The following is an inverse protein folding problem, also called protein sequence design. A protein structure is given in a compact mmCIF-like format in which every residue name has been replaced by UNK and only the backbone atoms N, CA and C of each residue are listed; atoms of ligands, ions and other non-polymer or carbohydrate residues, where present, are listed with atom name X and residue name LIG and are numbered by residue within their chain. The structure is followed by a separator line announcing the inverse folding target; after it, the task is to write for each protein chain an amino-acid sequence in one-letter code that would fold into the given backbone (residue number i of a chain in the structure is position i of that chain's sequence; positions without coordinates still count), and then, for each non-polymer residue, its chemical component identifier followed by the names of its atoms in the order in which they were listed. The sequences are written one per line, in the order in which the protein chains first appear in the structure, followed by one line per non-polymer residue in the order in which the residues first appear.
data_IF_472707113839
#
_entry.id   IF_472707113839
#
_cell.length_a   1.000
_cell.length_b   1.000
_cell.length_c   1.000
_cell.angle_alpha   90.00
_cell.angle_beta   90.00
_cell.angle_gamma   90.00
#
_symmetry.space_group_name_H-M   'P 1'
#
loop_
_entity.id
_entity.type
_entity.pdbx_description
1 polymer ?
#
# COMPACT_ATOMS: atom_id res chain seq x y z
N UNK A 1 -18.12 -18.16 19.49
CA UNK A 1 -17.83 -16.74 19.78
C UNK A 1 -17.44 -16.89 21.59
N UNK A 2 -16.28 -16.59 22.20
CA UNK A 2 -16.27 -16.19 23.53
C UNK A 2 -17.18 -15.14 23.96
N UNK A 3 -17.44 -15.14 24.96
CA UNK A 3 -18.30 -13.94 25.36
C UNK A 3 -17.65 -12.69 25.70
N UNK A 4 -15.91 -12.82 26.10
CA UNK A 4 -14.96 -11.84 25.79
C UNK A 4 -15.44 -11.28 24.41
N UNK A 5 -15.54 -12.07 23.50
CA UNK A 5 -15.56 -11.14 21.62
C UNK A 5 -16.56 -10.63 21.64
N UNK A 6 -17.99 -10.91 22.28
CA UNK A 6 -19.42 -9.84 22.07
C UNK A 6 -19.53 -9.44 23.16
N UNK A 7 -18.85 -9.58 24.22
CA UNK A 7 -18.74 -7.69 24.71
C UNK A 7 -17.50 -6.64 23.86
N UNK A 8 -16.64 -7.25 23.97
CA UNK A 8 -15.63 -6.57 22.88
C UNK A 8 -16.47 -5.45 21.66
N UNK A 9 -17.36 -6.36 21.28
CA UNK A 9 -18.02 -5.91 20.02
C UNK A 9 -19.11 -5.37 20.39
N UNK A 10 -19.84 -5.36 21.37
CA UNK A 10 -21.10 -4.53 21.97
C UNK A 10 -20.09 -3.34 22.13
N UNK A 11 -19.08 -3.03 22.84
CA UNK A 11 -18.22 -1.75 23.52
C UNK A 11 -17.67 -1.08 22.06
N UNK A 12 -17.77 -1.66 20.98
CA UNK A 12 -17.17 -0.80 19.89
C UNK A 12 -18.13 -0.58 19.30
N UNK A 13 -19.14 -1.15 19.04
CA UNK A 13 -21.03 -0.50 19.00
C UNK A 13 -20.98 1.06 19.55
N UNK A 14 -21.20 0.67 20.56
CA UNK A 14 -21.29 1.88 22.28
C UNK A 14 -20.30 2.80 21.70
N UNK A 15 -19.20 2.99 21.68
CA UNK A 15 -18.22 3.61 21.28
C UNK A 15 -18.64 4.28 19.94
N UNK A 16 -19.08 3.48 19.12
CA UNK A 16 -18.96 4.35 17.28
C UNK A 16 -20.53 4.85 17.11
N UNK A 17 -21.57 4.88 18.41
CA UNK A 17 -23.02 5.27 18.63
C UNK A 17 -22.39 6.65 19.33
N UNK A 18 -21.59 6.67 20.17
CA UNK A 18 -21.55 7.94 20.99
C UNK A 18 -20.65 8.70 20.31
N UNK A 19 -19.63 8.29 20.06
CA UNK A 19 -18.77 9.42 18.87
C UNK A 19 -19.98 9.90 17.50
N UNK A 20 -21.06 8.57 16.80
CA UNK A 20 -21.94 9.72 15.89
C UNK A 20 -22.79 10.49 16.71
N UNK A 21 -23.02 10.86 18.19
CA UNK A 21 -24.16 11.21 18.49
C UNK A 21 -23.29 12.90 18.88
N UNK A 22 -22.07 12.95 19.02
CA UNK A 22 -21.15 14.15 18.96
C UNK A 22 -20.77 14.77 17.96
N UNK A 23 -21.23 14.42 16.96
CA UNK A 23 -20.64 14.84 15.82
C UNK A 23 -22.06 16.21 15.44
N UNK A 24 -21.79 17.18 14.44
CA UNK A 24 -22.48 18.58 14.70
C UNK A 24 -23.73 17.85 13.73
N UNK A 25 -25.01 18.81 13.79
CA UNK A 25 -26.19 18.39 12.70
C UNK A 25 -25.15 17.52 11.04
N UNK A 26 -26.15 17.23 10.37
CA UNK A 26 -25.43 16.44 9.40
C UNK A 26 -24.14 16.02 8.57
N UNK A 27 -23.34 15.65 10.18
CA UNK A 27 -22.07 15.16 9.95
C UNK A 27 -22.64 13.63 9.78
N UNK A 28 -21.41 12.45 9.49
CA UNK A 28 -21.19 11.07 10.03
C UNK A 28 -19.91 10.80 10.07
N UNK A 29 -19.86 9.15 10.76
CA UNK A 29 -19.07 8.86 10.81
C UNK A 29 -18.58 7.34 10.24
N UNK A 30 -17.59 7.75 9.49
CA UNK A 30 -17.06 5.78 8.86
C UNK A 30 -16.15 5.18 9.93
N UNK A 31 -16.63 3.50 10.02
CA UNK A 31 -15.53 2.89 10.86
C UNK A 31 -15.11 1.10 9.90
N UNK A 32 -14.13 1.43 9.98
CA UNK A 32 -13.83 0.38 9.51
C UNK A 32 -12.97 -0.76 9.99
N UNK A 33 -13.46 -1.77 9.86
CA UNK A 33 -12.84 -3.32 10.42
C UNK A 33 -12.52 -4.08 8.88
N UNK A 34 -12.30 -5.05 9.57
CA UNK A 34 -11.78 -6.47 8.50
C UNK A 34 -12.76 -7.54 8.37
N UNK A 35 -13.07 -7.64 7.28
CA UNK A 35 -14.36 -8.90 6.78
C UNK A 35 -13.78 -10.56 6.98
N UNK A 36 -12.99 -10.38 8.11
CA UNK A 36 -12.11 -11.72 8.79
C UNK A 36 -12.77 -12.11 10.01
N UNK A 37 -13.23 -13.29 10.06
CA UNK A 37 -13.43 -14.18 11.47
C UNK A 37 -12.58 -13.66 12.72
N UNK A 38 -13.12 -13.70 13.95
CA UNK A 38 -12.20 -13.08 15.28
C UNK A 38 -10.78 -13.89 15.17
N UNK A 39 -10.68 -15.40 14.90
CA UNK A 39 -9.58 -16.09 14.38
C UNK A 39 -8.34 -15.49 13.75
N UNK A 40 -8.42 -14.66 13.11
CA UNK A 40 -8.09 -14.06 12.13
C UNK A 40 -7.38 -12.34 12.65
N UNK A 41 -8.58 -11.88 13.00
CA UNK A 41 -8.67 -10.40 13.14
C UNK A 41 -7.70 -10.40 14.70
N UNK A 42 -7.56 -11.37 15.21
CA UNK A 42 -7.02 -11.37 16.98
C UNK A 42 -5.79 -11.27 16.93
N UNK A 43 -5.14 -11.91 15.72
CA UNK A 43 -3.75 -12.68 15.52
C UNK A 43 -2.89 -11.74 15.38
N UNK A 44 -3.33 -10.38 15.10
CA UNK A 44 -1.99 -9.11 14.83
C UNK A 44 -1.91 -9.24 13.05
N UNK A 45 -2.02 -10.36 12.51
CA UNK A 45 -1.35 -10.69 11.24
C UNK A 45 -2.23 -9.64 10.69
N UNK A 46 -3.03 -9.28 10.29
CA UNK A 46 -3.79 -8.54 9.31
C UNK A 46 -4.18 -7.09 9.77
N UNK A 47 -3.49 -6.51 10.44
CA UNK A 47 -3.45 -4.89 11.59
C UNK A 47 -2.99 -4.24 10.75
N UNK A 48 -1.36 -4.75 10.02
CA UNK A 48 -1.53 -3.86 8.92
C UNK A 48 -1.87 -3.29 8.13
N UNK A 49 -2.60 -3.95 7.49
CA UNK A 49 -3.70 -4.46 6.54
C UNK A 49 -4.73 -3.13 6.73
N UNK A 50 -5.65 -3.82 8.33
CA UNK A 50 -6.23 -2.55 8.39
C UNK A 50 -6.13 -1.67 8.42
N UNK A 51 -4.57 -0.89 8.67
CA UNK A 51 -4.33 0.56 9.24
C UNK A 51 -4.13 0.92 7.72
N UNK A 52 -3.47 0.45 6.37
CA UNK A 52 -3.28 0.52 5.23
C UNK A 52 -4.77 0.96 4.64
N UNK A 53 -5.72 -0.08 4.67
CA UNK A 53 -7.19 0.38 4.01
C UNK A 53 -7.93 1.65 5.21
N UNK A 54 -7.54 1.81 6.53
CA UNK A 54 -8.18 2.96 7.04
C UNK A 54 -7.29 4.36 6.54
N UNK A 55 -6.01 4.59 6.17
CA UNK A 55 -5.40 5.43 5.48
C UNK A 55 -5.46 5.35 3.86
N UNK A 56 -5.76 4.78 3.49
CA UNK A 56 -6.72 4.62 2.11
C UNK A 56 -7.85 5.20 2.00
N UNK A 57 -8.82 4.74 3.12
CA UNK A 57 -10.07 5.12 2.95
C UNK A 57 -10.24 7.15 3.45
N UNK A 58 -9.25 7.82 4.37
CA UNK A 58 -8.76 8.44 4.66
C UNK A 58 -8.42 9.90 3.66
N UNK A 59 -7.25 9.70 3.02
CA UNK A 59 -6.88 9.88 1.79
C UNK A 59 -8.12 10.13 0.67
N UNK A 60 -8.84 9.13 0.63
CA UNK A 60 -9.59 9.60 -0.72
C UNK A 60 -10.76 10.80 0.01
N UNK A 61 -10.94 10.41 1.37
CA UNK A 61 -12.25 11.36 2.46
C UNK A 61 -11.74 12.90 1.52
N UNK A 62 -10.09 13.20 2.21
CA UNK A 62 -9.55 14.32 2.13
C UNK A 62 -9.57 14.62 0.51
N UNK A 63 -9.16 14.30 -0.46
CA UNK A 63 -8.96 14.42 -1.86
C UNK A 63 -10.37 14.61 -2.63
N UNK A 64 -11.41 14.00 -1.74
CA UNK A 64 -12.90 14.59 -2.10
C UNK A 64 -13.31 15.75 -1.84
N UNK A 65 -12.68 16.76 -1.14
CA UNK A 65 -12.65 18.02 -0.27
C UNK A 65 -13.48 17.60 0.76
N UNK A 66 -13.79 16.89 1.24
CA UNK A 66 -14.65 16.72 2.56
C UNK A 66 -13.98 16.72 3.86
N UNK A 67 -14.69 17.14 4.72
CA UNK A 67 -13.61 17.69 5.90
C UNK A 67 -13.76 16.66 6.80
N UNK A 68 -12.19 16.26 7.44
CA UNK A 68 -12.54 15.50 8.49
C UNK A 68 -12.41 15.83 9.38
N UNK A 69 -13.02 15.51 10.49
CA UNK A 69 -13.19 16.49 11.87
C UNK A 69 -12.18 16.14 13.06
N UNK A 70 -12.33 14.17 12.95
CA UNK A 70 -11.11 13.51 13.37
C UNK A 70 -11.00 11.98 12.79
N UNK A 71 -9.80 11.81 13.04
CA UNK A 71 -9.74 10.08 12.64
C UNK A 71 -8.91 9.22 13.39
N UNK A 72 -9.20 8.44 13.60
CA UNK A 72 -8.27 7.41 14.03
C UNK A 72 -7.86 6.18 14.02
N UNK A 73 -7.04 5.43 14.25
CA UNK A 73 -6.85 4.05 14.62
C UNK A 73 -6.32 3.15 15.80
N UNK A 74 -6.88 2.00 16.32
CA UNK A 74 -6.44 1.12 17.22
C UNK A 74 -6.41 -0.19 16.95
N UNK A 75 -5.90 -0.56 18.22
CA UNK A 75 -6.10 -2.32 18.13
C UNK A 75 -7.00 -2.21 19.29
N UNK A 76 -8.15 -3.13 19.35
CA UNK A 76 -8.74 -4.34 20.24
C UNK A 76 -9.15 -5.23 20.62
N UNK A 77 -9.40 -5.44 21.77
CA UNK A 77 -10.15 -7.01 22.03
C UNK A 77 -10.81 -7.77 20.73
N UNK A 78 -11.90 -6.49 20.21
CA UNK A 78 -12.40 -6.88 18.60
C UNK A 78 -10.91 -7.42 17.37
N UNK A 79 -10.16 -6.79 17.83
CA UNK A 79 -9.28 -6.67 16.51
C UNK A 79 -9.16 -4.90 16.25
N UNK A 80 -8.22 -4.88 14.97
CA UNK A 80 -7.87 -3.60 14.28
C UNK A 80 -9.73 -2.80 14.26
N UNK A 81 -9.51 -1.30 14.34
CA UNK A 81 -10.33 -0.35 14.03
C UNK A 81 -10.20 0.65 13.97
N UNK A 82 -10.83 1.44 12.73
CA UNK A 82 -10.29 2.16 12.31
C UNK A 82 -11.21 3.34 12.32
N UNK A 83 -11.57 4.64 12.60
CA UNK A 83 -12.36 5.83 12.30
C UNK A 83 -12.72 7.20 11.59
N UNK A 84 -13.35 7.57 11.19
CA UNK A 84 -13.30 9.06 10.43
C UNK A 84 -14.67 9.64 10.87
N UNK A 85 -14.88 10.82 11.36
CA UNK A 85 -15.71 11.57 11.86
C UNK A 85 -15.73 13.04 10.63
N UNK A 86 -16.78 13.11 10.07
CA UNK A 86 -16.45 13.78 8.81
C UNK A 86 -17.88 14.47 9.14
N UNK A 87 -17.51 16.40 8.57
CA UNK A 87 -18.61 17.49 8.58
C UNK A 87 -19.52 17.11 7.21
N UNK A 88 -19.73 16.45 6.84
CA UNK A 88 -20.79 16.23 5.47
C UNK A 88 -21.38 14.98 6.16
N UNK A 89 -22.85 14.80 4.93
CA UNK A 89 -24.02 13.59 5.08
C UNK A 89 -23.17 12.47 5.01
N UNK A 90 -23.85 11.59 5.36
CA UNK A 90 -23.91 9.83 5.55
C UNK A 90 -24.01 9.37 4.03
N UNK A 91 -24.93 9.56 3.24
CA UNK A 91 -25.25 9.36 2.22
C UNK A 91 -23.80 9.54 1.52
N UNK A 92 -22.99 10.78 1.00
CA UNK A 92 -21.93 11.13 0.65
C UNK A 92 -20.85 10.41 1.08
N UNK A 93 -20.76 9.87 2.26
CA UNK A 93 -19.85 9.37 2.96
C UNK A 93 -20.09 7.69 2.75
N UNK A 94 -20.88 6.90 2.67
CA UNK A 94 -21.12 5.85 2.30
C UNK A 94 -20.66 5.68 0.83
N UNK A 95 -20.76 6.89 -0.31
CA UNK A 95 -20.26 6.34 -1.39
C UNK A 95 -18.77 6.31 -1.55
N UNK A 96 -17.99 7.45 -0.70
CA UNK A 96 -16.62 7.16 -0.55
C UNK A 96 -16.26 6.11 0.35
N UNK A 97 -16.82 5.26 1.34
CA UNK A 97 -16.59 3.64 1.49
C UNK A 97 -16.80 2.87 0.74
N UNK A 98 -17.52 3.02 -0.60
CA UNK A 98 -17.84 1.88 -1.54
C UNK A 98 -17.20 2.01 -2.34
N UNK A 99 -15.81 3.48 -2.60
CA UNK A 99 -15.05 3.54 -3.63
C UNK A 99 -13.84 2.82 -3.37
N UNK A 100 -13.62 2.80 -1.93
CA UNK A 100 -12.32 2.02 -1.17
C UNK A 100 -12.95 0.44 -1.01
N UNK A 101 -13.93 -0.08 -1.13
CA UNK A 101 -14.18 -1.46 -1.09
C UNK A 101 -14.31 -2.13 -2.05
N UNK A 102 -15.07 -1.47 -3.33
CA UNK A 102 -15.05 -1.91 -4.58
C UNK A 102 -13.91 -1.52 -5.35
N UNK A 103 -13.18 -0.73 -5.30
CA UNK A 103 -12.15 0.27 -6.20
C UNK A 103 -10.79 -0.33 -5.81
N UNK A 104 -10.52 -0.57 -4.41
CA UNK A 104 -9.01 -0.69 -4.09
C UNK A 104 -9.02 -2.58 -4.45
N UNK A 105 -7.54 -2.92 -4.61
CA UNK A 105 -7.17 -4.60 -4.89
C UNK A 105 -7.69 -5.10 -3.65
N UNK A 106 -7.60 -4.53 -2.45
CA UNK A 106 -7.71 -5.21 -1.17
C UNK A 106 -8.80 -4.71 -0.41
N UNK A 107 -10.20 -3.85 -0.97
CA UNK A 107 -10.94 -3.19 -0.42
C UNK A 107 -12.14 -4.76 -0.24
N UNK A 108 -12.09 -5.59 -0.85
CA UNK A 108 -12.82 -6.61 -0.16
C UNK A 108 -12.47 -6.81 1.19
N UNK A 109 -11.49 -6.63 1.73
CA UNK A 109 -11.16 -7.01 2.90
C UNK A 109 -11.98 -6.28 4.33
N UNK A 110 -12.07 -4.78 3.45
CA UNK A 110 -12.33 -3.48 4.30
C UNK A 110 -13.77 -4.28 4.46
N UNK A 111 -14.54 -3.73 6.01
CA UNK A 111 -16.08 -3.40 6.43
C UNK A 111 -15.99 -2.28 6.56
N UNK A 112 -16.64 -1.39 5.91
CA UNK A 112 -16.89 -0.22 6.18
C UNK A 112 -18.09 0.59 6.47
N UNK A 113 -18.47 0.39 7.66
CA UNK A 113 -20.01 1.29 8.17
C UNK A 113 -19.84 2.05 8.13
N UNK A 114 -21.14 2.86 7.83
CA UNK A 114 -21.37 4.18 8.34
C UNK A 114 -22.36 4.79 9.00
N UNK A 115 -22.26 5.81 9.90
CA UNK A 115 -23.22 6.03 10.75
C UNK A 115 -23.97 7.64 10.45
N UNK A 116 -24.92 8.02 10.59
CA UNK A 116 -25.35 9.59 10.73
C UNK A 116 -25.19 9.88 11.93
N UNK A 117 -25.38 11.05 12.54
CA UNK A 117 -25.52 12.33 13.62
C UNK A 117 -26.15 11.52 14.65
N UNK A 118 -27.35 10.86 13.70
CA UNK A 118 -28.58 10.04 14.53
C UNK A 118 -28.30 8.74 15.37
N UNK A 119 -27.11 8.22 14.76
CA UNK A 119 -26.99 6.88 14.71
C UNK A 119 -27.72 5.88 14.26
N UNK A 120 -27.92 6.39 13.32
CA UNK A 120 -28.67 5.67 12.31
C UNK A 120 -27.37 5.10 10.88
N UNK A 121 -27.39 3.82 10.93
CA UNK A 121 -26.98 3.34 9.55
C UNK A 121 -26.78 3.38 8.32
N UNK A 122 -26.16 3.71 7.47
CA UNK A 122 -26.28 3.41 6.16
C UNK A 122 -25.59 2.76 5.62
N UNK A 123 -26.50 1.42 4.80
CA UNK A 123 -26.06 -0.29 3.76
C UNK A 123 -25.89 0.36 2.47
N UNK A 124 -25.29 -0.36 2.47
CA UNK A 124 -24.84 -0.63 0.64
C UNK A 124 -26.62 -0.51 -0.21
N UNK A 125 -27.48 -1.22 0.57
CA UNK A 125 -28.93 -1.05 -0.26
C UNK A 125 -29.48 0.34 -0.55
N UNK A 126 -29.14 1.51 0.98
CA UNK A 126 -29.54 2.95 0.61
C UNK A 126 -28.73 3.46 -0.50
N UNK A 127 -27.50 2.60 -1.21
CA UNK A 127 -27.02 3.33 -2.15
C UNK A 127 -27.37 2.77 -3.69
N UNK A 128 -28.10 1.92 -3.24
CA UNK A 128 -28.60 0.83 -4.92
C UNK A 128 -27.57 -0.15 -4.97
N UNK A 129 -26.53 -1.06 -3.95
CA UNK A 129 -25.83 -1.53 -4.32
C UNK A 129 -26.00 -3.08 -3.46
N UNK A 130 -25.51 -3.65 -4.23
CA UNK A 130 -25.83 -5.39 -4.06
C UNK A 130 -25.26 -5.25 -2.42
N UNK A 131 -25.91 -6.92 -1.76
CA UNK A 131 -25.22 -7.52 -1.05
C UNK A 131 -23.73 -7.97 -0.95
N UNK A 132 -22.31 -8.00 -0.29
CA UNK A 132 -21.27 -8.41 -0.06
C UNK A 132 -21.55 -9.88 -0.76
N UNK A 133 -20.90 -10.59 -1.90
CA UNK A 133 -20.49 -11.82 -1.79
C UNK A 133 -19.62 -11.98 -0.76
N UNK A 134 -19.45 -13.69 -0.45
CA UNK A 134 -18.52 -14.18 0.60
C UNK A 134 -16.71 -14.29 -0.40
N UNK A 135 -15.89 -13.95 0.19
CA UNK A 135 -14.58 -13.88 0.10
C UNK A 135 -13.92 -15.30 -0.67
N UNK A 136 -15.03 -16.26 0.07
CA UNK A 136 -14.22 -17.60 -0.25
C UNK A 136 -15.29 -18.62 -1.92
N UNK A 137 -16.19 -18.34 -1.67
CA UNK A 137 -16.66 -18.97 -2.87
C UNK A 137 -17.74 -17.83 -3.78
N UNK A 138 -18.27 -16.95 -3.53
CA UNK A 138 -18.41 -15.77 -4.36
C UNK A 138 -20.23 -15.86 -4.14
N UNK A 139 -20.79 -16.37 -3.21
CA UNK A 139 -22.13 -16.58 -3.40
C UNK A 139 -22.56 -15.49 -1.81
N UNK A 140 -23.93 -15.44 -1.62
CA UNK A 140 -24.22 -14.14 -0.33
C UNK A 140 -23.17 -14.63 0.34
N UNK A 141 -22.35 -13.28 0.83
CA UNK A 141 -21.55 -13.08 2.16
C UNK A 141 -22.23 -13.30 3.44
N UNK A 142 -23.57 -12.97 3.68
CA UNK A 142 -24.41 -13.02 4.85
C UNK A 142 -24.53 -14.24 5.33
N UNK A 143 -24.87 -15.22 4.37
CA UNK A 143 -25.23 -16.69 4.35
C UNK A 143 -23.84 -17.36 4.99
N UNK A 144 -23.39 -16.72 4.36
CA UNK A 144 -21.97 -17.96 4.24
C UNK A 144 -21.39 -17.42 6.06
N UNK A 145 -21.45 -16.38 6.30
CA UNK A 145 -21.04 -15.92 7.45
C UNK A 145 -21.95 -16.47 8.79
N UNK A 146 -23.29 -16.17 8.53
CA UNK A 146 -24.27 -16.66 9.58
C UNK A 146 -24.08 -18.42 10.03
N UNK A 147 -23.90 -19.53 8.12
CA UNK A 147 -23.55 -20.71 8.62
C UNK A 147 -22.23 -20.91 8.65
N UNK A 148 -21.00 -20.20 9.47
CA UNK A 148 -20.21 -20.67 9.21
C UNK A 148 -19.67 -20.97 8.54
N UNK A 149 -19.62 -21.75 7.26
CA UNK A 149 -19.77 -22.20 6.14
C UNK A 149 -18.10 -22.22 5.47
N UNK A 150 -17.20 -21.68 6.04
CA UNK A 150 -15.74 -21.79 5.69
C UNK A 150 -15.21 -21.88 6.86
N UNK A 151 -14.10 -22.44 6.91
CA UNK A 151 -13.28 -22.57 7.72
C UNK A 151 -11.84 -21.42 8.15
N UNK A 152 -11.34 -21.40 9.09
CA UNK A 152 -10.47 -19.82 9.17
C UNK A 152 -9.21 -19.97 7.68
N UNK A 153 -9.09 -21.59 7.73
CA UNK A 153 -7.66 -21.97 6.65
C UNK A 153 -8.08 -21.46 5.23
N UNK A 154 -9.67 -21.57 4.85
CA UNK A 154 -9.88 -20.99 3.51
C UNK A 154 -10.11 -19.45 3.64
N UNK A 155 -10.69 -19.02 4.53
CA UNK A 155 -11.20 -17.37 4.41
C UNK A 155 -9.42 -17.33 4.65
N UNK A 156 -8.31 -17.40 5.39
CA UNK A 156 -6.94 -16.75 5.27
C UNK A 156 -6.99 -17.54 3.98
N UNK A 157 -7.24 -18.21 3.40
CA UNK A 157 -5.84 -18.61 1.67
C UNK A 157 -7.28 -17.08 0.56
N UNK A 158 -8.08 -17.00 0.64
CA UNK A 158 -8.97 -16.25 0.12
C UNK A 158 -8.23 -14.36 0.66
N UNK A 159 -8.31 -14.05 1.94
CA UNK A 159 -7.71 -13.00 1.83
C UNK A 159 -6.03 -13.00 1.69
N UNK A 160 -5.42 -14.15 1.54
CA UNK A 160 -3.44 -13.65 0.79
C UNK A 160 -3.69 -13.78 -0.61
N UNK A 161 -4.61 -14.34 -1.08
CA UNK A 161 -5.17 -14.27 -2.06
C UNK A 161 -5.46 -12.47 -2.89
N UNK A 162 -6.23 -11.78 -2.41
CA UNK A 162 -6.70 -10.78 -2.44
C UNK A 162 -5.90 -9.65 -2.25
N UNK A 163 -4.43 -10.06 -0.98
CA UNK A 163 -3.72 -9.10 -0.69
C UNK A 163 -2.37 -9.83 -1.86
N UNK A 164 -2.03 -10.49 -2.55
CA UNK A 164 -1.67 -11.02 -3.46
C UNK A 164 -1.92 -10.19 -5.04
N UNK A 165 -3.11 -9.43 -5.24
CA UNK A 165 -3.25 -8.82 -6.12
C UNK A 165 -2.43 -7.79 -6.23
N UNK A 166 -2.09 -7.52 -8.06
CA UNK A 166 -1.10 -5.88 -8.27
C UNK A 166 -1.62 -4.92 -7.85
N UNK A 167 -0.78 -4.18 -6.88
CA UNK A 167 -1.10 -2.38 -7.23
C UNK A 167 -2.22 -1.65 -7.66
N UNK A 168 -2.60 -1.00 -7.71
CA UNK A 168 -3.40 -0.25 -9.08
C UNK A 168 -2.31 0.76 -9.62
N UNK A 169 -2.64 1.29 -10.62
CA UNK A 169 -1.88 2.52 -11.85
C UNK A 169 -1.04 2.83 -10.75
N UNK A 170 -0.69 3.32 -9.68
CA UNK A 170 0.06 4.51 -9.24
C UNK A 170 1.70 3.80 -9.31
N UNK A 171 2.08 2.16 -9.21
CA UNK A 171 3.06 1.75 -9.55
C UNK A 171 3.80 1.74 -10.94
N UNK A 172 2.08 1.51 -12.11
CA UNK A 172 3.16 2.40 -13.39
C UNK A 172 3.20 3.63 -13.48
N UNK A 173 2.48 4.50 -12.97
CA UNK A 173 2.95 6.11 -13.18
C UNK A 173 4.55 6.36 -12.08
N UNK A 174 4.32 5.44 -10.74
CA UNK A 174 5.90 6.04 -10.34
C UNK A 174 7.17 5.17 -11.19
N UNK A 175 7.38 4.04 -11.67
CA UNK A 175 7.80 3.79 -13.26
C UNK A 175 7.75 4.72 -14.13
N UNK A 176 6.92 5.42 -14.41
CA UNK A 176 6.92 6.36 -15.51
C UNK A 176 7.86 7.42 -15.21
N UNK A 177 7.51 7.96 -14.55
CA UNK A 177 8.21 9.02 -13.81
C UNK A 177 9.44 8.77 -13.46
N UNK A 178 9.86 7.66 -12.71
CA UNK A 178 11.27 7.06 -12.68
C UNK A 178 12.29 7.12 -14.35
N UNK A 179 11.51 6.39 -15.03
CA UNK A 179 12.03 6.27 -16.12
C UNK A 179 12.48 7.56 -16.69
N UNK A 180 11.16 8.93 -16.72
CA UNK A 180 11.27 10.15 -17.34
C UNK A 180 12.49 10.50 -16.80
N UNK A 181 12.22 10.74 -15.37
CA UNK A 181 13.58 11.37 -14.50
C UNK A 181 15.20 10.86 -14.96
N UNK A 182 15.39 9.88 -15.41
CA UNK A 182 16.60 9.23 -15.58
C UNK A 182 16.58 9.49 -17.27
N UNK A 183 15.97 9.77 -18.14
CA UNK A 183 16.16 10.80 -19.42
C UNK A 183 16.21 11.72 -19.82
N UNK A 184 15.58 12.23 -18.68
CA UNK A 184 15.39 13.78 -18.94
C UNK A 184 16.97 14.15 -18.06
N UNK A 185 17.57 13.18 -17.30
CA UNK A 185 19.01 13.34 -16.05
C UNK A 185 20.01 13.34 -17.37
N UNK A 186 20.45 12.62 -18.05
CA UNK A 186 21.18 12.24 -19.58
C UNK A 186 21.03 14.03 -20.85
N UNK A 187 19.73 14.30 -20.61
CA UNK A 187 19.67 14.70 -21.91
C UNK A 187 19.86 16.23 -21.56
N UNK A 188 20.48 16.62 -20.39
CA UNK A 188 20.36 18.22 -19.84
C UNK A 188 21.96 18.14 -20.85
N UNK A 189 21.93 19.27 -21.27
CA UNK A 189 23.32 20.06 -21.94
C UNK A 189 23.57 21.77 -21.58
N UNK A 190 24.43 21.93 -21.30
CA UNK A 190 25.60 20.78 -20.91
C UNK A 190 26.17 20.47 -19.45
N UNK A 191 26.92 19.32 -19.77
CA UNK A 191 27.27 19.08 -18.64
C UNK A 191 28.44 18.78 -18.38
N UNK A 192 29.89 19.14 -17.27
CA UNK A 192 31.05 19.62 -18.12
C UNK A 192 31.66 17.87 -17.58
N UNK A 193 32.05 17.49 -18.22
CA UNK A 193 32.82 15.91 -18.35
C UNK A 193 31.52 14.94 -18.26
N UNK A 194 30.68 14.89 -18.09
CA UNK A 194 29.40 13.71 -18.09
C UNK A 194 28.84 13.27 -19.59
N UNK A 195 28.21 12.43 -19.91
CA UNK A 195 27.50 12.41 -21.07
C UNK A 195 26.73 12.77 -21.18
N UNK A 196 26.22 13.98 -22.26
CA UNK A 196 25.23 14.59 -22.99
C UNK A 196 25.22 14.07 -24.56
N UNK A 197 23.38 14.92 -24.78
CA UNK A 197 23.71 14.33 -26.42
C UNK A 197 24.71 14.86 -27.44
N UNK A 198 25.22 15.79 -27.10
CA UNK A 198 26.27 16.28 -27.74
C UNK A 198 27.77 16.00 -27.46
N UNK A 199 28.20 15.30 -26.08
CA UNK A 199 29.55 15.28 -25.72
C UNK A 199 29.78 13.43 -25.17
N UNK A 200 30.40 12.80 -25.08
CA UNK A 200 30.43 11.77 -24.33
C UNK A 200 31.45 12.21 -22.69
N UNK A 201 31.53 13.29 -22.76
CA UNK A 201 32.36 13.91 -21.24
C UNK A 201 33.32 13.18 -21.71
N UNK A 202 33.96 12.72 -20.18
CA UNK A 202 34.88 11.95 -19.76
C UNK A 202 35.03 10.75 -19.85
N UNK A 203 34.54 10.01 -20.75
CA UNK A 203 33.82 8.41 -20.88
C UNK A 203 34.20 7.66 -22.00
N UNK A 204 35.17 7.26 -22.31
CA UNK A 204 35.77 6.64 -23.74
C UNK A 204 34.45 5.25 -24.15
N UNK A 205 33.99 4.47 -23.14
CA UNK A 205 33.30 3.60 -23.38
C UNK A 205 31.34 3.85 -23.43
N UNK A 206 31.23 4.92 -23.08
CA UNK A 206 29.63 5.01 -23.11
C UNK A 206 29.38 6.33 -23.83
N UNK A 207 28.09 6.64 -24.45
CA UNK A 207 28.17 7.75 -25.13
C UNK A 207 26.33 7.81 -24.93
N UNK A 208 25.79 9.00 -25.04
CA UNK A 208 24.00 9.23 -25.14
C UNK A 208 23.56 7.93 -25.51
N UNK A 209 23.89 7.40 -26.87
CA UNK A 209 22.52 6.02 -26.97
C UNK A 209 23.19 5.10 -26.21
N UNK A 210 24.43 4.98 -25.39
CA UNK A 210 24.56 4.19 -24.22
C UNK A 210 24.02 3.95 -23.39
N UNK A 211 23.32 5.33 -22.63
CA UNK A 211 22.73 5.21 -21.69
C UNK A 211 20.83 5.30 -21.78
N UNK A 212 20.79 5.65 -23.04
CA UNK A 212 19.41 5.26 -23.19
C UNK A 212 19.03 3.83 -23.20
N UNK A 213 19.93 2.84 -23.82
CA UNK A 213 19.95 1.51 -24.16
C UNK A 213 19.48 0.99 -22.58
N UNK A 214 20.74 1.76 -21.74
CA UNK A 214 20.30 1.11 -20.06
C UNK A 214 19.42 1.38 -19.38
N UNK A 215 18.28 2.90 -20.09
CA UNK A 215 17.42 3.35 -19.56
C UNK A 215 16.56 2.64 -19.75
N UNK A 216 16.54 1.75 -20.71
CA UNK A 216 15.18 1.19 -21.31
C UNK A 216 15.41 0.38 -20.55
N UNK A 217 16.38 -0.60 -20.59
CA UNK A 217 16.65 -1.79 -19.82
C UNK A 217 15.86 -2.41 -18.68
N UNK A 218 16.01 -0.65 -17.63
CA UNK A 218 15.71 -0.55 -16.47
C UNK A 218 14.19 -0.28 -16.17
N UNK A 219 13.70 0.18 -17.46
CA UNK A 219 12.42 0.70 -17.55
C UNK A 219 11.42 -0.28 -16.60
N UNK A 220 11.52 -2.30 -16.53
CA UNK A 220 10.65 -3.20 -15.74
C UNK A 220 10.90 -2.98 -14.54
N UNK A 221 11.84 -2.61 -14.27
CA UNK A 221 12.99 -2.66 -12.52
C UNK A 221 12.05 -1.77 -11.97
N UNK A 222 11.31 -0.33 -12.62
CA UNK A 222 11.07 1.00 -11.57
C UNK A 222 9.41 0.15 -11.49
N UNK A 223 9.19 -0.64 -12.86
CA UNK A 223 7.43 -0.83 -12.13
C UNK A 223 7.67 -1.58 -10.84
N UNK A 224 8.51 -2.84 -11.45
CA UNK A 224 8.35 -3.74 -10.28
C UNK A 224 9.16 -3.60 -8.74
N UNK A 225 9.82 -2.90 -8.81
CA UNK A 225 10.12 -2.21 -7.49
C UNK A 225 9.07 -1.08 -6.92
N UNK A 226 8.90 -0.43 -7.67
CA UNK A 226 7.20 0.53 -6.96
C UNK A 226 5.87 -0.96 -6.72
N UNK A 227 5.92 -2.04 -6.92
CA UNK A 227 4.81 -2.98 -7.06
C UNK A 227 5.51 -3.82 -5.90
N UNK A 228 6.54 -3.64 -5.54
CA UNK A 228 6.98 -4.41 -4.29
C UNK A 228 7.08 -3.37 -3.42
N UNK A 229 7.35 -2.02 -3.36
CA UNK A 229 7.02 -1.03 -2.32
C UNK A 229 5.69 -1.48 -1.99
N UNK A 230 4.51 -1.45 -3.07
CA UNK A 230 3.16 -1.40 -2.73
C UNK A 230 2.78 -2.60 -1.84
N UNK A 231 3.05 -3.66 -1.99
CA UNK A 231 3.19 -5.26 -1.55
C UNK A 231 3.49 -4.98 -0.25
N UNK A 232 4.85 -4.53 0.30
CA UNK A 232 5.07 -4.13 1.47
C UNK A 232 4.24 -3.69 2.44
N UNK A 233 2.98 -2.78 1.87
CA UNK A 233 2.26 -1.96 2.59
C UNK A 233 1.11 -2.94 3.78
N UNK A 234 1.25 -4.13 3.23
CA UNK A 234 0.31 -4.82 4.28
C UNK A 234 1.25 -5.21 5.62
N UNK A 235 2.64 -5.08 6.06
CA UNK A 235 3.27 -5.17 6.90
C UNK A 235 3.23 -3.89 7.86
N UNK A 236 3.12 -3.79 9.02
CA UNK A 236 3.30 -2.70 9.65
C UNK A 236 5.00 -2.21 9.90
N UNK A 237 5.95 -3.27 9.84
CA UNK A 237 7.42 -3.09 10.42
C UNK A 237 8.23 -4.32 9.15
N UNK A 238 8.79 -3.48 8.28
CA UNK A 238 9.83 -3.94 7.47
C UNK A 238 10.99 -4.92 8.54
N UNK A 239 11.22 -4.90 9.43
CA UNK A 239 11.84 -6.10 10.02
C UNK A 239 10.97 -7.15 10.54
N UNK A 240 9.51 -7.22 10.50
CA UNK A 240 8.96 -8.23 10.34
C UNK A 240 9.23 -9.70 9.80
N UNK A 241 9.31 -11.13 9.83
CA UNK A 241 9.63 -11.93 9.08
C UNK A 241 8.92 -11.69 7.14
N UNK A 242 7.99 -11.86 7.24
CA UNK A 242 7.44 -11.75 6.17
C UNK A 242 7.91 -10.66 5.10
N UNK A 243 7.80 -9.42 5.57
CA UNK A 243 8.56 -7.84 5.23
C UNK A 243 9.88 -8.31 4.74
N UNK A 244 10.90 -8.85 5.78
CA UNK A 244 11.81 -9.35 5.15
C UNK A 244 12.19 -10.18 4.07
N UNK A 245 11.52 -10.89 3.97
CA UNK A 245 11.31 -11.82 2.97
C UNK A 245 11.77 -11.07 1.55
N UNK A 246 10.25 -10.21 1.36
CA UNK A 246 9.88 -9.30 0.28
C UNK A 246 11.17 -8.19 0.44
N UNK A 247 11.72 -8.24 1.18
CA UNK A 247 12.88 -7.07 0.89
C UNK A 247 14.23 -8.13 -0.29
N UNK A 248 14.24 -9.01 0.61
CA UNK A 248 15.41 -10.07 -0.48
C UNK A 248 14.92 -10.39 -1.44
N UNK A 249 13.79 -10.87 -1.88
CA UNK A 249 13.05 -10.49 -3.02
C UNK A 249 13.16 -9.43 -3.97
N UNK A 250 12.95 -8.36 -3.39
CA UNK A 250 13.42 -7.29 -4.29
C UNK A 250 14.69 -7.06 -4.83
N UNK A 251 15.40 -7.26 -3.61
CA UNK A 251 16.96 -7.15 -3.77
C UNK A 251 17.48 -8.45 -4.70
N UNK A 252 16.68 -9.31 -5.56
CA UNK A 252 17.38 -10.07 -6.32
C UNK A 252 16.90 -9.95 -7.87
N UNK A 253 15.61 -9.27 -7.44
CA UNK A 253 15.24 -8.43 -9.13
C UNK A 253 16.35 -7.39 -9.22
N UNK A 254 16.38 -6.65 -8.42
CA UNK A 254 17.45 -5.33 -8.41
C UNK A 254 18.59 -5.59 -9.50
N UNK A 255 18.88 -7.22 -8.46
CA UNK A 255 20.33 -7.50 -9.61
C UNK A 255 20.43 -7.87 -10.68
N UNK A 256 19.33 -8.68 -10.79
CA UNK A 256 18.36 -9.05 -12.34
C UNK A 256 18.37 -7.69 -13.27
N UNK A 257 18.02 -6.48 -12.73
CA UNK A 257 17.80 -5.52 -13.75
C UNK A 257 19.05 -4.97 -14.16
N UNK A 258 19.86 -5.16 -12.97
CA UNK A 258 21.70 -4.98 -13.33
C UNK A 258 22.21 -5.41 -14.19
N UNK A 259 21.71 -6.72 -14.42
CA UNK A 259 22.24 -7.89 -15.28
C UNK A 259 21.61 -7.53 -17.03
N UNK A 260 19.98 -6.67 -16.62
CA UNK A 260 19.84 -6.65 -17.87
C UNK A 260 20.42 -5.57 -18.51
N UNK A 261 20.99 -4.11 -17.81
CA UNK A 261 21.54 -3.18 -18.30
C UNK A 261 22.75 -3.62 -18.98
N UNK A 262 23.88 -4.08 -18.37
CA UNK A 262 25.09 -4.78 -18.84
C UNK A 262 24.40 -5.71 -20.17
N UNK A 263 23.63 -6.00 -20.23
CA UNK A 263 23.49 -6.98 -21.79
C UNK A 263 22.90 -5.99 -22.47
N UNK A 264 22.18 -4.62 -22.10
CA UNK A 264 22.15 -3.78 -23.42
C UNK A 264 22.72 -3.13 -23.65
N UNK A 265 23.78 -2.84 -22.55
CA UNK A 265 24.89 -1.54 -22.70
C UNK A 265 26.38 -2.17 -23.38
N UNK A 266 26.27 -3.21 -23.89
CA UNK A 266 27.40 -4.58 -24.19
C UNK A 266 28.38 -4.11 -23.01
N UNK A 267 28.06 -4.40 -21.66
CA UNK A 267 28.39 -4.69 -20.67
C UNK A 267 29.34 -3.63 -19.58
N UNK A 268 28.72 -2.34 -20.20
CA UNK A 268 29.19 -0.51 -19.81
C UNK A 268 28.24 -0.72 -18.59
N UNK A 269 28.30 0.34 -17.44
CA UNK A 269 27.41 0.06 -16.16
C UNK A 269 27.18 2.05 -16.57
N UNK A 270 26.31 2.55 -17.22
CA UNK A 270 25.68 3.33 -17.18
C UNK A 270 25.04 4.13 -16.13
N UNK A 271 24.68 3.37 -15.16
CA UNK A 271 23.80 3.87 -14.69
C UNK A 271 24.14 3.16 -13.04
N UNK A 272 25.57 3.30 -12.79
CA UNK A 272 26.34 2.90 -11.39
C UNK A 272 25.60 3.54 -10.16
N UNK A 273 24.82 2.59 -9.07
CA UNK A 273 24.06 3.17 -8.30
C UNK A 273 22.78 3.70 -8.25
N UNK A 274 22.15 3.12 -9.67
CA UNK A 274 21.08 3.87 -9.62
C UNK A 274 19.66 2.92 -9.48
N UNK A 275 20.35 1.54 -9.87
CA UNK A 275 19.44 0.44 -9.59
C UNK A 275 19.21 0.52 -8.46
N UNK A 276 19.70 0.48 -7.30
CA UNK A 276 19.47 0.20 -6.16
C UNK A 276 18.79 1.10 -5.65
N UNK A 277 19.51 2.73 -5.46
CA UNK A 277 19.62 3.81 -5.11
C UNK A 277 17.54 4.44 -5.77
N UNK A 278 17.60 4.34 -6.91
CA UNK A 278 15.63 5.12 -7.36
C UNK A 278 14.84 3.58 -7.18
N UNK A 279 15.60 2.10 -7.31
CA UNK A 279 14.75 1.09 -6.98
C UNK A 279 14.14 0.87 -5.12
N UNK A 280 14.96 1.78 -4.72
CA UNK A 280 14.28 2.22 -3.25
C UNK A 280 13.33 3.22 -3.25
N UNK A 281 13.76 4.33 -3.89
CA UNK A 281 12.73 5.42 -4.11
C UNK A 281 11.85 4.89 -4.71
N UNK A 282 11.45 4.19 -5.72
CA UNK A 282 10.57 3.62 -6.07
C UNK A 282 9.58 2.90 -5.51
N UNK A 283 10.52 2.14 -5.03
CA UNK A 283 9.55 1.27 -3.44
C UNK A 283 9.08 1.57 -2.50
N UNK A 284 9.83 3.05 -1.64
CA UNK A 284 9.25 3.95 -0.96
C UNK A 284 7.87 4.72 -1.76
N UNK A 285 7.77 5.30 -3.29
CA UNK A 285 7.15 5.57 -3.23
C UNK A 285 5.34 4.96 -3.47
N UNK A 286 5.87 3.75 -3.92
CA UNK A 286 4.86 2.27 -3.94
C UNK A 286 3.98 2.22 -2.63
N UNK A 287 4.93 1.93 -1.45
CA UNK A 287 4.63 1.36 -0.05
C UNK A 287 3.50 2.82 0.20
N UNK A 288 3.79 4.35 0.06
CA UNK A 288 3.49 5.01 0.32
C UNK A 288 2.05 5.72 -0.02
N UNK A 289 1.85 5.60 -1.36
CA UNK A 289 0.99 5.67 -2.10
C UNK A 289 -0.31 4.19 -1.81
N UNK A 290 0.41 3.38 -1.77
CA UNK A 290 -0.45 1.82 -1.32
C UNK A 290 -1.35 1.70 0.17
N UNK A 291 -0.50 2.77 0.70
CA UNK A 291 -0.93 3.32 2.29
C UNK A 291 -1.58 4.40 2.25
N UNK A 292 -1.99 4.89 1.36
CA UNK A 292 -2.97 6.07 1.41
C UNK A 292 -2.09 7.32 1.40
N UNK A 293 -0.76 7.13 1.66
CA UNK A 293 -0.16 8.15 1.85
C UNK A 293 0.64 9.44 0.87
N UNK A 294 0.73 10.62 1.09
CA UNK A 294 1.33 11.27 -0.01
C UNK A 294 3.01 10.98 0.24
N UNK A 295 3.25 10.69 -1.08
CA UNK A 295 5.10 10.19 -1.93
C UNK A 295 5.55 11.51 -2.15
N UNK A 296 5.54 12.34 -0.97
CA UNK A 296 6.47 13.50 -0.83
C UNK A 296 8.04 12.93 -1.32
N UNK A 297 9.01 13.85 -1.56
CA UNK A 297 10.38 13.87 -1.44
C UNK A 297 10.88 13.27 -0.27
N UNK A 298 10.53 14.32 0.81
CA UNK A 298 10.96 14.22 2.14
C UNK A 298 10.20 12.52 2.50
N UNK A 299 9.07 11.96 2.08
CA UNK A 299 9.14 10.88 3.07
C UNK A 299 9.31 9.37 2.25
N UNK A 300 9.63 10.02 0.81
CA UNK A 300 10.30 8.57 0.09
C UNK A 300 11.66 8.42 0.41
N UNK A 301 11.83 9.75 0.57
CA UNK A 301 13.66 9.67 1.45
C UNK A 301 13.83 8.93 2.62
N UNK A 302 12.84 9.23 3.74
CA UNK A 302 13.09 8.40 4.74
C UNK A 302 12.26 7.37 4.77
N UNK A 303 11.62 6.66 4.16
CA UNK A 303 10.92 5.73 3.70
C UNK A 303 11.98 4.53 3.24
N UNK A 304 12.82 5.25 2.12
CA UNK A 304 13.59 4.28 1.47
C UNK A 304 14.94 4.04 2.11
N UNK A 305 14.79 4.82 2.97
CA UNK A 305 16.31 4.88 4.03
C UNK A 305 15.85 3.70 5.04
N UNK A 306 14.58 4.08 5.55
CA UNK A 306 14.12 2.73 6.18
C UNK A 306 14.49 1.36 5.73
N UNK A 307 13.49 1.19 4.42
CA UNK A 307 13.90 -0.22 3.32
C UNK A 307 15.31 -0.66 3.31
N UNK A 308 16.65 0.51 3.26
CA UNK A 308 17.73 0.44 2.98
C UNK A 308 18.52 -0.24 4.32
N UNK A 309 18.00 0.24 5.01
CA UNK A 309 18.96 -0.46 6.53
C UNK A 309 18.33 -1.76 6.60
N UNK A 310 17.26 -2.24 7.13
CA UNK A 310 16.89 -3.57 6.97
C UNK A 310 17.87 -4.55 5.91
N UNK A 311 18.02 -3.66 4.61
CA UNK A 311 18.51 -4.33 3.33
C UNK A 311 19.86 -4.64 3.53
N UNK A 312 20.54 -3.22 4.05
CA UNK A 312 21.96 -3.61 3.88
C UNK A 312 22.57 -3.64 5.20
N UNK A 313 22.44 -3.49 6.17
CA UNK A 313 22.45 -4.25 7.81
C UNK A 313 23.15 -5.46 7.56
N UNK A 314 22.48 -6.55 7.33
CA UNK A 314 23.06 -7.88 7.14
C UNK A 314 23.88 -8.23 5.92
N UNK A 315 24.73 -7.00 5.32
CA UNK A 315 25.83 -6.81 4.38
C UNK A 315 26.82 -6.95 4.92
N UNK A 316 26.56 -5.75 5.66
CA UNK A 316 28.33 -5.49 6.54
C UNK A 316 28.59 -5.72 7.73
N UNK A 317 27.22 -6.75 8.23
CA UNK A 317 27.74 -7.93 8.88
C UNK A 317 28.25 -8.89 8.18
N UNK A 318 27.69 -9.30 7.09
CA UNK A 318 27.92 -10.42 6.48
C UNK A 318 30.24 -9.77 6.01
N UNK A 319 29.87 -8.99 5.25
CA UNK A 319 31.45 -7.86 5.12
C UNK A 319 32.18 -8.13 6.06
N UNK A 320 32.21 -7.74 7.37
CA UNK A 320 32.76 -7.54 8.81
C UNK A 320 33.36 -9.30 9.27
N UNK A 321 32.60 -10.21 8.63
CA UNK A 321 32.64 -11.31 9.14
C UNK A 321 33.49 -12.22 8.32
N UNK A 322 33.78 -11.51 7.15
CA UNK A 322 35.09 -11.87 6.31
C UNK A 322 36.65 -11.72 6.88
N UNK A 323 37.40 -12.94 7.13
CA UNK A 323 38.75 -12.85 7.57
C UNK A 323 39.38 -12.16 6.73
#
# INVERSE_FOLDING_TARGET
MSSAALDAREERWARNLSRARALPPGGSLLTLTLRLPAALRLGGEYDGVARTLHGILESDVRRSGTEVLSSGFRITPDGPEGWLALGSGAAGAKDRALVVEEGHPWGELADIDVLDAEGRTIGRADRGRPPRTCLVCGGPGAVCAAGAVHGAPEIRAAAEAILARPAPADSSRIARIALQAVLEEVSVDPKPGLVTPSSRGSHGDMDYFTFLAGAAALAPWFLEAATWGAALARFDSFGSPGARIRLDELRDAGRQAEKSMFRATGGVNTHKGLVFSLGALCAAAGYLTARGRAATPEACCETAGALARDVTGADFEKAAARP
#
